data_IF_172755218010
#
_entry.id   IF_172755218010
#
_cell.length_a   1.000
_cell.length_b   1.000
_cell.length_c   1.000
_cell.angle_alpha   90.00
_cell.angle_beta   90.00
_cell.angle_gamma   90.00
#
_symmetry.space_group_name_H-M   'P 1'
#
loop_
_entity.id
_entity.type
_entity.pdbx_description
1 polymer ?
#
# COMPACT_ATOMS: atom_id res chain seq x y z
N UNK A 1 24.79 -58.62 -6.32
CA UNK A 1 25.56 -58.08 -7.26
C UNK A 1 26.70 -58.62 -7.91
N UNK A 2 26.62 -59.05 -9.19
CA UNK A 2 27.20 -60.40 -9.92
C UNK A 2 27.74 -59.78 -11.35
N UNK A 3 29.00 -60.01 -11.02
CA UNK A 3 29.72 -58.77 -12.27
C UNK A 3 29.51 -60.13 -13.15
N UNK A 4 28.86 -59.98 -14.26
CA UNK A 4 29.26 -60.46 -15.26
C UNK A 4 30.11 -59.95 -16.22
N UNK A 5 31.41 -60.40 -15.68
CA UNK A 5 32.86 -60.06 -16.61
C UNK A 5 32.61 -61.07 -18.10
N UNK A 6 31.76 -60.68 -18.77
CA UNK A 6 32.00 -60.86 -20.08
C UNK A 6 33.59 -60.97 -20.94
N UNK A 7 33.66 -61.83 -20.81
CA UNK A 7 35.02 -62.29 -21.66
C UNK A 7 34.76 -62.02 -23.08
N UNK A 8 34.88 -60.67 -23.35
CA UNK A 8 35.20 -60.63 -24.77
C UNK A 8 36.64 -61.03 -25.26
N UNK A 9 36.11 -62.68 -25.54
CA UNK A 9 37.29 -62.95 -26.18
C UNK A 9 37.20 -62.45 -27.49
N UNK A 10 38.61 -61.49 -27.75
CA UNK A 10 38.65 -61.08 -29.58
C UNK A 10 39.10 -62.17 -29.79
N UNK A 11 38.72 -61.84 -30.99
CA UNK A 11 38.65 -63.70 -31.74
C UNK A 11 39.94 -63.70 -32.59
N UNK A 12 40.94 -64.20 -32.01
CA UNK A 12 42.19 -64.58 -32.60
C UNK A 12 41.96 -65.43 -33.34
N UNK A 13 40.99 -66.54 -33.97
CA UNK A 13 40.91 -66.77 -34.87
C UNK A 13 40.67 -66.56 -36.45
N UNK A 14 40.98 -65.22 -36.84
CA UNK A 14 40.71 -64.60 -38.59
C UNK A 14 41.89 -65.61 -38.84
N UNK A 15 43.54 -65.04 -38.14
CA UNK A 15 44.65 -66.15 -38.60
C UNK A 15 44.51 -67.52 -38.65
N UNK A 16 43.98 -68.38 -37.63
CA UNK A 16 44.23 -69.41 -37.95
C UNK A 16 43.11 -70.12 -39.03
N UNK A 17 41.98 -69.04 -39.21
CA UNK A 17 41.06 -69.38 -40.26
C UNK A 17 41.47 -69.24 -41.49
N UNK A 18 42.37 -68.05 -41.46
CA UNK A 18 43.14 -67.78 -42.96
C UNK A 18 44.29 -68.64 -43.18
N UNK A 19 44.61 -69.51 -42.67
CA UNK A 19 45.51 -70.88 -42.45
C UNK A 19 44.86 -71.96 -43.09
N UNK A 20 44.10 -72.19 -42.42
CA UNK A 20 42.88 -72.99 -42.89
C UNK A 20 42.89 -73.38 -44.42
N UNK A 21 42.62 -71.84 -45.09
CA UNK A 21 41.62 -71.85 -45.75
C UNK A 21 42.96 -71.47 -46.94
N UNK A 22 43.80 -71.48 -46.37
CA UNK A 22 45.45 -71.02 -47.97
C UNK A 22 46.15 -73.01 -47.75
N UNK A 23 45.87 -73.37 -46.20
CA UNK A 23 46.41 -74.97 -46.48
C UNK A 23 45.32 -75.49 -47.13
N UNK A 24 44.15 -75.53 -47.16
CA UNK A 24 42.84 -76.31 -47.80
C UNK A 24 42.81 -75.98 -49.80
N UNK A 25 43.14 -74.74 -49.72
CA UNK A 25 43.76 -74.18 -51.42
C UNK A 25 44.86 -74.92 -51.73
N UNK A 26 46.16 -75.07 -50.91
CA UNK A 26 47.32 -75.50 -51.46
C UNK A 26 47.12 -77.22 -51.46
N UNK A 27 46.26 -77.80 -50.47
CA UNK A 27 45.99 -79.28 -50.57
C UNK A 27 45.64 -79.44 -51.99
N UNK A 28 44.00 -78.68 -52.24
CA UNK A 28 43.37 -79.12 -53.53
C UNK A 28 44.37 -78.71 -54.84
N UNK A 29 45.22 -77.79 -54.63
CA UNK A 29 46.32 -77.58 -55.56
C UNK A 29 47.45 -78.76 -55.86
N UNK A 30 47.73 -79.09 -54.56
CA UNK A 30 48.65 -80.47 -54.14
C UNK A 30 48.16 -81.55 -55.02
N UNK A 31 47.22 -81.96 -54.93
CA UNK A 31 46.11 -83.42 -55.06
C UNK A 31 45.99 -83.19 -56.67
N UNK A 32 45.66 -82.25 -57.20
CA UNK A 32 45.48 -81.78 -58.68
C UNK A 32 46.61 -81.60 -59.58
N UNK A 33 47.56 -81.38 -58.95
CA UNK A 33 49.60 -82.11 -59.65
C UNK A 33 49.82 -83.39 -59.07
N UNK A 34 48.88 -84.46 -58.25
CA UNK A 34 49.65 -85.53 -58.03
C UNK A 34 48.94 -86.41 -59.01
N UNK A 35 47.53 -86.30 -58.89
CA UNK A 35 46.51 -86.72 -59.88
C UNK A 35 46.70 -86.41 -61.50
N UNK A 36 47.57 -85.58 -61.60
CA UNK A 36 48.07 -85.32 -63.32
C UNK A 36 49.22 -86.26 -63.51
N UNK A 37 50.06 -86.38 -62.49
CA UNK A 37 51.89 -87.00 -62.19
C UNK A 37 51.50 -88.36 -62.71
N UNK A 38 50.09 -89.01 -61.84
CA UNK A 38 49.56 -90.19 -61.65
C UNK A 38 48.48 -90.98 -62.55
N UNK A 39 48.61 -89.94 -63.53
CA UNK A 39 47.77 -90.72 -64.55
C UNK A 39 48.59 -91.02 -65.91
N UNK A 40 48.69 -91.82 -66.01
CA UNK A 40 49.31 -92.80 -67.08
C UNK A 40 47.99 -93.55 -67.96
N UNK A 41 47.84 -92.80 -69.43
CA UNK A 41 46.63 -93.12 -69.81
C UNK A 41 46.89 -94.56 -70.55
N UNK A 42 46.04 -95.86 -70.23
CA UNK A 42 46.12 -97.22 -69.92
C UNK A 42 45.65 -97.17 -71.55
N UNK A 43 45.92 -97.17 -72.97
CA UNK A 43 45.96 -97.49 -74.11
C UNK A 43 46.32 -96.22 -75.12
N UNK A 44 46.12 -96.23 -76.85
CA UNK A 44 46.14 -95.12 -77.61
C UNK A 44 45.02 -93.99 -77.44
N UNK A 45 45.30 -93.48 -76.12
CA UNK A 45 44.25 -92.41 -75.91
C UNK A 45 44.10 -91.36 -76.73
N UNK A 46 43.21 -91.12 -77.34
CA UNK A 46 43.19 -89.46 -78.25
C UNK A 46 43.34 -88.71 -77.45
N UNK A 47 44.29 -87.98 -77.45
CA UNK A 47 44.61 -86.47 -76.24
C UNK A 47 43.25 -85.73 -76.06
N UNK A 48 43.17 -85.92 -74.43
CA UNK A 48 42.01 -85.39 -74.36
C UNK A 48 42.16 -83.67 -74.88
N UNK A 49 41.05 -83.61 -75.36
CA UNK A 49 40.07 -82.31 -75.98
C UNK A 49 40.05 -81.39 -75.43
N UNK A 50 41.14 -80.03 -75.61
CA UNK A 50 41.28 -78.69 -75.14
C UNK A 50 40.10 -78.73 -73.76
N UNK A 51 38.78 -79.01 -74.36
CA UNK A 51 37.87 -78.53 -74.09
C UNK A 51 37.48 -79.17 -72.62
N UNK A 52 38.38 -80.62 -72.53
CA UNK A 52 38.03 -80.55 -71.13
C UNK A 52 38.71 -80.47 -70.10
N UNK A 53 39.67 -80.28 -70.29
CA UNK A 53 40.77 -79.56 -69.78
C UNK A 53 40.46 -77.49 -69.13
N UNK A 54 39.41 -77.12 -69.78
CA UNK A 54 38.79 -75.76 -70.00
C UNK A 54 37.63 -75.99 -68.96
N UNK A 55 37.12 -77.24 -69.20
CA UNK A 55 35.57 -78.03 -68.35
C UNK A 55 36.07 -77.91 -66.60
N UNK A 56 37.29 -78.64 -66.71
CA UNK A 56 37.94 -78.93 -65.33
C UNK A 56 38.20 -77.64 -64.56
N UNK A 57 38.62 -77.13 -65.42
CA UNK A 57 39.23 -75.05 -64.82
C UNK A 57 38.29 -74.73 -64.60
N UNK A 58 37.37 -74.87 -65.14
CA UNK A 58 36.27 -73.85 -64.90
C UNK A 58 35.48 -74.25 -63.59
N UNK A 59 35.05 -75.36 -63.56
CA UNK A 59 34.54 -75.80 -62.23
C UNK A 59 35.35 -75.22 -61.06
N UNK A 60 36.77 -75.59 -60.93
CA UNK A 60 37.42 -75.14 -60.09
C UNK A 60 37.18 -74.21 -59.79
N UNK A 61 37.31 -73.36 -60.83
CA UNK A 61 37.85 -72.01 -60.48
C UNK A 61 36.36 -71.43 -59.94
N UNK A 62 34.97 -71.62 -60.49
CA UNK A 62 33.65 -71.63 -60.22
C UNK A 62 33.56 -71.72 -58.74
N UNK A 63 33.93 -73.17 -57.84
CA UNK A 63 34.04 -73.56 -56.61
C UNK A 63 35.18 -72.24 -55.93
N UNK A 64 36.18 -72.15 -56.32
CA UNK A 64 37.06 -71.54 -55.35
C UNK A 64 36.07 -69.83 -55.58
N UNK A 65 35.60 -69.17 -56.38
CA UNK A 65 35.30 -67.84 -56.31
C UNK A 65 33.85 -67.93 -55.84
N UNK A 66 33.21 -69.00 -55.81
CA UNK A 66 31.93 -69.54 -54.57
C UNK A 66 31.88 -69.19 -53.50
N UNK A 67 33.20 -70.29 -52.70
CA UNK A 67 33.38 -69.85 -51.33
C UNK A 67 34.03 -68.67 -51.15
N UNK A 68 35.01 -67.97 -52.31
CA UNK A 68 35.28 -66.39 -51.54
C UNK A 68 34.48 -65.38 -51.70
N UNK A 69 33.02 -65.68 -52.38
CA UNK A 69 31.94 -64.81 -51.97
C UNK A 69 31.11 -65.43 -51.12
N UNK A 70 30.91 -66.31 -50.68
CA UNK A 70 30.70 -66.74 -49.29
C UNK A 70 30.98 -66.31 -48.17
N UNK A 71 32.54 -66.02 -48.43
CA UNK A 71 33.51 -65.87 -46.81
C UNK A 71 33.23 -64.65 -46.83
N UNK A 72 33.31 -63.48 -48.16
CA UNK A 72 32.85 -62.46 -47.96
C UNK A 72 31.64 -61.34 -47.73
N UNK A 73 30.39 -62.43 -48.05
CA UNK A 73 29.25 -62.43 -47.80
C UNK A 73 29.35 -62.22 -45.91
N UNK A 74 29.63 -63.72 -45.66
CA UNK A 74 29.62 -63.96 -44.21
C UNK A 74 30.24 -63.06 -43.19
N UNK A 75 31.31 -62.37 -43.77
CA UNK A 75 32.22 -61.21 -42.94
C UNK A 75 31.40 -60.12 -43.09
N UNK A 76 30.65 -59.66 -44.45
CA UNK A 76 30.05 -58.10 -44.29
C UNK A 76 28.55 -58.89 -43.22
N UNK A 77 28.29 -59.82 -43.45
CA UNK A 77 27.13 -60.37 -42.27
C UNK A 77 27.21 -59.93 -41.04
N UNK A 78 28.40 -60.79 -40.61
CA UNK A 78 29.15 -59.96 -39.06
C UNK A 78 29.14 -59.08 -38.88
N UNK A 79 29.92 -58.37 -39.59
CA UNK A 79 30.11 -56.37 -39.53
C UNK A 79 28.59 -56.07 -39.35
N UNK A 80 27.74 -56.66 -39.91
CA UNK A 80 26.28 -55.65 -40.15
C UNK A 80 25.85 -56.15 -38.67
N UNK A 81 25.89 -57.17 -37.99
CA UNK A 81 25.48 -57.80 -36.75
C UNK A 81 26.33 -56.56 -35.78
N UNK A 82 27.44 -56.73 -35.65
CA UNK A 82 28.53 -55.88 -35.29
C UNK A 82 27.86 -54.27 -34.58
N UNK A 83 27.51 -53.81 -35.71
CA UNK A 83 27.16 -52.47 -35.86
C UNK A 83 25.65 -52.13 -35.81
N UNK A 84 24.74 -53.81 -35.99
CA UNK A 84 23.42 -53.52 -35.54
C UNK A 84 23.65 -53.30 -33.74
N UNK A 85 24.38 -54.32 -32.85
CA UNK A 85 24.26 -54.41 -31.69
C UNK A 85 24.97 -53.73 -30.81
N UNK A 86 26.02 -52.54 -31.65
CA UNK A 86 26.52 -51.32 -31.21
C UNK A 86 25.57 -50.19 -31.18
N UNK A 87 24.81 -50.04 -32.13
CA UNK A 87 23.37 -49.39 -32.61
C UNK A 87 22.73 -49.51 -31.12
N UNK A 88 21.88 -50.59 -31.25
CA UNK A 88 21.06 -51.11 -30.25
C UNK A 88 21.49 -50.86 -28.81
N UNK A 89 22.99 -51.19 -28.46
CA UNK A 89 23.67 -50.14 -27.02
C UNK A 89 23.42 -48.99 -26.92
N UNK A 90 23.52 -48.22 -28.10
CA UNK A 90 23.74 -46.83 -27.77
C UNK A 90 22.31 -46.17 -27.68
N UNK A 91 21.14 -46.92 -28.21
CA UNK A 91 19.67 -46.32 -28.07
C UNK A 91 19.47 -46.80 -26.98
N UNK A 92 19.86 -47.55 -26.30
CA UNK A 92 19.35 -48.04 -24.55
C UNK A 92 20.29 -46.84 -23.80
N UNK A 93 21.28 -46.73 -23.94
CA UNK A 93 22.45 -45.53 -23.00
C UNK A 93 21.63 -43.98 -23.56
N UNK A 94 21.32 -43.97 -24.99
CA UNK A 94 20.15 -42.49 -25.24
C UNK A 94 18.97 -42.87 -24.23
N UNK A 95 18.64 -43.91 -23.95
CA UNK A 95 17.05 -43.95 -23.54
C UNK A 95 17.17 -44.14 -22.28
N UNK A 96 17.84 -44.48 -21.49
CA UNK A 96 18.46 -44.12 -20.36
C UNK A 96 18.89 -42.60 -19.59
N UNK A 97 19.74 -41.88 -20.40
CA UNK A 97 20.16 -40.60 -20.43
C UNK A 97 18.91 -39.75 -20.29
N UNK A 98 18.28 -40.03 -21.44
CA UNK A 98 16.60 -39.48 -21.85
C UNK A 98 15.74 -39.45 -20.79
N UNK A 99 15.55 -41.18 -19.97
CA UNK A 99 14.50 -40.82 -18.39
C UNK A 99 15.20 -40.44 -17.54
N UNK A 100 16.72 -40.51 -17.50
CA UNK A 100 17.00 -39.66 -16.37
C UNK A 100 17.09 -38.17 -16.50
N UNK A 101 17.15 -37.65 -17.27
CA UNK A 101 17.18 -35.96 -17.83
C UNK A 101 15.73 -35.61 -17.27
N UNK A 102 14.39 -36.61 -17.95
CA UNK A 102 13.53 -36.39 -17.59
C UNK A 102 12.39 -36.55 -16.16
N UNK A 103 13.46 -37.53 -15.31
CA UNK A 103 13.23 -37.59 -13.95
C UNK A 103 13.93 -36.09 -12.97
N UNK A 104 15.11 -35.57 -13.64
CA UNK A 104 15.52 -34.51 -13.36
C UNK A 104 14.85 -33.02 -13.16
N UNK A 105 14.25 -33.28 -14.53
CA UNK A 105 13.83 -32.13 -15.23
C UNK A 105 12.31 -31.90 -14.30
N UNK A 106 11.95 -33.45 -14.07
CA UNK A 106 10.62 -33.06 -13.21
C UNK A 106 10.27 -32.79 -11.82
N UNK A 107 11.87 -33.69 -10.99
CA UNK A 107 11.88 -33.33 -9.67
C UNK A 107 12.18 -31.42 -9.51
N UNK A 108 12.99 -30.94 -10.03
CA UNK A 108 13.41 -29.13 -10.35
C UNK A 108 11.70 -29.05 -10.77
N UNK A 109 11.05 -28.92 -11.64
CA UNK A 109 9.06 -28.20 -11.93
C UNK A 109 8.99 -28.27 -10.63
N UNK A 110 8.70 -29.40 -9.87
CA UNK A 110 7.85 -29.64 -8.75
C UNK A 110 8.47 -28.73 -7.96
N UNK A 111 9.93 -28.79 -7.40
CA UNK A 111 10.69 -27.89 -6.24
C UNK A 111 9.82 -26.86 -6.87
N UNK A 112 10.70 -25.99 -8.26
CA UNK A 112 10.12 -24.52 -8.65
C UNK A 112 8.98 -24.21 -8.66
N UNK A 113 7.80 -25.14 -8.72
CA UNK A 113 5.90 -24.94 -8.34
C UNK A 113 5.90 -25.09 -6.60
N UNK A 114 6.50 -25.67 -6.05
CA UNK A 114 6.43 -25.45 -4.59
C UNK A 114 6.98 -24.14 -4.21
N UNK A 115 8.47 -23.54 -4.40
CA UNK A 115 8.70 -22.23 -3.92
C UNK A 115 7.97 -21.03 -4.88
N UNK A 116 7.41 -21.35 -6.34
CA UNK A 116 6.13 -20.30 -6.21
C UNK A 116 5.42 -20.60 -5.47
N UNK A 117 4.12 -21.88 -4.96
CA UNK A 117 3.04 -21.86 -3.97
C UNK A 117 3.47 -21.15 -2.58
N UNK A 118 4.77 -21.22 -2.30
CA UNK A 118 5.13 -20.43 -1.00
C UNK A 118 5.54 -18.89 -1.10
N UNK A 119 5.83 -18.27 -2.27
CA UNK A 119 6.28 -17.02 -2.59
C UNK A 119 4.77 -16.25 -2.78
N UNK A 120 3.79 -17.48 -3.09
CA UNK A 120 2.29 -16.64 -3.76
C UNK A 120 2.06 -16.17 -2.49
N UNK A 121 1.64 -17.82 -1.62
CA UNK A 121 1.33 -17.24 0.00
C UNK A 121 1.80 -16.55 1.02
N UNK A 122 3.30 -16.07 0.88
CA UNK A 122 3.08 -15.42 1.30
C UNK A 122 3.30 -13.80 1.29
N UNK A 123 2.90 -13.65 -0.20
CA UNK A 123 2.96 -11.79 -0.74
C UNK A 123 0.95 -12.13 -0.62
N UNK A 124 0.29 -13.35 -0.65
CA UNK A 124 -1.39 -13.39 -0.15
C UNK A 124 -0.76 -12.47 1.51
N UNK A 125 -0.54 -13.39 2.97
CA UNK A 125 -0.35 -12.83 4.37
C UNK A 125 0.10 -11.34 3.82
N UNK A 126 0.87 -11.12 3.21
CA UNK A 126 1.45 -9.73 3.34
C UNK A 126 0.45 -8.60 3.07
N UNK A 127 -0.26 -8.80 1.42
CA UNK A 127 -1.72 -8.01 1.29
C UNK A 127 -2.96 -8.42 2.48
N UNK A 128 -2.64 -9.45 2.73
CA UNK A 128 -4.02 -9.45 3.54
C UNK A 128 -3.37 -8.50 5.60
N UNK A 129 -2.55 -8.44 5.60
CA UNK A 129 -1.72 -7.77 6.94
C UNK A 129 -1.61 -6.16 6.22
N UNK A 130 -1.39 -5.90 4.96
CA UNK A 130 -1.73 -4.18 4.20
C UNK A 130 -2.96 -3.65 4.75
N UNK A 131 -4.29 -4.92 4.23
CA UNK A 131 -5.81 -4.54 4.16
C UNK A 131 -5.94 -4.28 5.46
N UNK A 132 -5.62 -5.05 6.55
CA UNK A 132 -5.69 -4.83 8.25
C UNK A 132 -5.20 -3.75 8.59
N UNK A 133 -4.22 -3.39 8.27
CA UNK A 133 -3.66 -1.96 8.99
C UNK A 133 -4.08 -0.98 8.01
N UNK A 134 -4.50 -0.97 7.00
CA UNK A 134 -5.15 0.03 6.18
C UNK A 134 -6.64 0.28 6.94
N UNK A 135 -7.24 -0.40 7.46
CA UNK A 135 -8.16 -0.59 8.11
C UNK A 135 -8.62 -0.40 9.56
N UNK A 136 -7.58 -0.30 10.16
CA UNK A 136 -7.37 0.42 11.44
C UNK A 136 -6.89 2.02 11.61
N UNK A 137 -5.66 1.61 10.50
CA UNK A 137 -5.56 3.32 10.13
C UNK A 137 -6.98 4.21 9.76
N UNK A 138 -7.87 3.73 8.87
CA UNK A 138 -8.86 4.46 8.34
C UNK A 138 -10.28 4.43 9.65
N UNK A 139 -10.03 3.72 10.44
CA UNK A 139 -10.61 3.73 11.74
C UNK A 139 -10.41 4.36 12.65
N UNK A 140 -8.96 4.71 13.09
CA UNK A 140 -8.56 6.01 14.14
C UNK A 140 -8.53 6.96 13.08
N UNK A 141 -8.51 7.43 11.92
CA UNK A 141 -8.62 8.68 11.05
C UNK A 141 -9.92 9.41 11.58
N UNK A 142 -11.39 7.90 11.07
CA UNK A 142 -13.08 8.22 11.62
C UNK A 142 -12.82 9.05 12.65
N UNK A 143 -12.33 7.87 13.58
CA UNK A 143 -12.43 8.26 15.35
C UNK A 143 -11.58 9.69 16.05
N UNK A 144 -10.78 10.15 15.11
CA UNK A 144 -9.93 11.54 15.21
C UNK A 144 -10.86 12.54 14.54
N UNK A 145 -11.65 12.50 13.64
CA UNK A 145 -12.38 13.59 12.85
C UNK A 145 -13.78 13.48 13.50
N UNK A 146 -14.09 12.70 14.39
CA UNK A 146 -15.59 12.54 15.09
C UNK A 146 -15.14 13.63 16.31
N UNK A 147 -14.03 13.59 16.43
CA UNK A 147 -13.76 14.30 17.87
C UNK A 147 -13.12 15.95 17.64
N UNK A 148 -12.38 15.81 16.35
CA UNK A 148 -12.04 17.08 16.02
C UNK A 148 -13.66 18.15 15.42
N UNK A 149 -14.59 17.27 14.92
CA UNK A 149 -16.25 17.97 14.66
C UNK A 149 -16.53 17.89 15.88
N UNK A 150 -16.20 17.62 17.30
CA UNK A 150 -16.92 17.21 18.29
C UNK A 150 -16.54 18.90 18.87
N UNK A 151 -15.18 19.02 19.02
CA UNK A 151 -14.54 20.18 19.24
C UNK A 151 -15.20 21.84 18.46
N UNK A 152 -14.87 21.19 17.37
CA UNK A 152 -14.96 22.45 16.33
C UNK A 152 -16.80 22.51 16.54
N UNK A 153 -17.81 22.17 16.83
CA UNK A 153 -19.08 22.29 16.96
C UNK A 153 -19.29 22.83 18.92
N UNK A 154 -18.52 22.56 20.12
CA UNK A 154 -18.29 23.22 20.90
C UNK A 154 -18.21 24.80 20.95
N UNK A 155 -16.67 24.61 20.00
CA UNK A 155 -16.11 26.13 20.38
C UNK A 155 -17.28 26.86 19.00
N UNK A 156 -18.14 26.37 18.28
CA UNK A 156 -19.10 27.08 18.03
C UNK A 156 -20.40 27.90 18.26
N UNK A 157 -20.55 26.57 19.20
CA UNK A 157 -21.32 26.87 20.44
C UNK A 157 -21.18 27.75 21.59
N UNK A 158 -19.95 27.64 22.08
CA UNK A 158 -19.08 29.10 23.01
C UNK A 158 -19.21 29.92 22.03
N UNK A 159 -18.85 29.83 21.02
CA UNK A 159 -18.53 31.48 20.49
C UNK A 159 -19.93 31.92 19.76
N UNK A 160 -20.70 31.32 19.67
CA UNK A 160 -22.46 31.51 19.67
C UNK A 160 -23.02 32.16 20.88
N UNK A 161 -22.70 31.39 22.17
CA UNK A 161 -23.29 31.58 23.51
C UNK A 161 -21.85 32.98 23.89
N UNK A 162 -21.07 33.97 23.40
CA UNK A 162 -20.27 34.78 23.62
C UNK A 162 -20.90 36.16 22.38
N UNK A 163 -21.16 35.36 21.86
CA UNK A 163 -21.54 36.64 20.75
C UNK A 163 -22.86 37.04 20.86
N UNK A 164 -23.40 36.12 21.56
CA UNK A 164 -24.92 36.60 22.37
C UNK A 164 -24.76 37.71 23.35
N UNK A 165 -23.53 37.98 23.87
CA UNK A 165 -23.97 38.77 25.34
C UNK A 165 -22.88 40.08 24.74
N UNK A 166 -22.63 40.48 23.75
CA UNK A 166 -22.02 41.86 23.32
C UNK A 166 -23.27 43.11 23.78
N UNK A 167 -22.89 43.81 24.97
CA UNK A 167 -23.86 44.70 25.00
C UNK A 167 -22.59 46.04 25.55
N UNK A 168 -22.74 46.94 24.30
CA UNK A 168 -22.11 48.17 25.20
C UNK A 168 -22.57 49.18 25.41
N UNK A 169 -22.61 49.54 26.70
CA UNK A 169 -23.18 50.76 27.40
C UNK A 169 -21.61 52.15 26.92
N UNK A 170 -22.61 53.02 26.31
CA UNK A 170 -20.82 54.26 26.16
C UNK A 170 -21.02 55.40 26.75
N UNK A 171 -21.75 55.54 27.82
CA UNK A 171 -22.22 56.72 28.54
C UNK A 171 -22.99 56.15 29.43
N UNK A 172 -22.99 56.02 31.12
CA UNK A 172 -23.66 56.19 32.40
C UNK A 172 -23.26 57.40 33.10
N UNK A 173 -23.85 58.29 33.04
CA UNK A 173 -23.38 59.75 33.86
C UNK A 173 -24.58 60.11 34.38
N UNK A 174 -24.70 59.98 35.95
CA UNK A 174 -25.88 60.67 36.74
C UNK A 174 -25.26 62.48 36.29
N UNK A 175 -26.46 63.20 35.83
CA UNK A 175 -26.04 64.86 35.57
C UNK A 175 -27.19 65.17 37.04
N UNK A 176 -26.05 65.72 37.92
CA UNK A 176 -26.62 66.26 39.48
C UNK A 176 -26.70 67.67 39.22
N UNK A 177 -27.99 67.72 40.09
CA UNK A 177 -28.66 69.23 39.98
C UNK A 177 -27.23 69.59 41.38
N UNK A 178 -27.61 71.20 40.65
CA UNK A 178 -26.78 72.12 42.13
C UNK A 178 -27.12 71.90 43.39
N UNK A 179 -28.25 71.16 43.79
CA UNK A 179 -28.33 70.66 44.80
C UNK A 179 -27.78 69.13 45.97
N UNK A 180 -26.88 68.71 44.83
CA UNK A 180 -26.13 67.03 45.03
C UNK A 180 -27.34 66.22 44.56
N UNK A 181 -28.89 66.71 44.04
CA UNK A 181 -29.93 65.39 43.46
C UNK A 181 -29.47 64.75 42.40
N UNK A 182 -29.69 63.15 41.87
CA UNK A 182 -30.02 62.86 40.65
C UNK A 182 -30.79 63.52 40.12
N UNK A 183 -30.01 64.16 38.94
CA UNK A 183 -30.83 65.02 37.45
C UNK A 183 -31.28 64.51 36.53
N UNK A 184 -30.21 64.01 35.97
CA UNK A 184 -30.34 63.30 34.53
C UNK A 184 -29.43 61.88 34.78
N UNK A 185 -30.31 60.90 34.39
CA UNK A 185 -29.15 59.59 33.42
C UNK A 185 -29.55 59.48 32.47
N UNK A 186 -28.64 59.46 31.62
CA UNK A 186 -28.06 59.13 30.37
C UNK A 186 -27.95 57.02 29.80
N UNK A 187 -28.39 56.64 29.46
CA UNK A 187 -27.89 55.56 29.30
C UNK A 187 -27.77 55.27 28.16
N UNK A 188 -26.95 54.77 26.80
CA UNK A 188 -26.52 54.58 25.55
C UNK A 188 -26.08 53.07 26.01
N UNK A 189 -27.37 52.05 25.22
CA UNK A 189 -27.32 50.98 25.43
C UNK A 189 -26.89 50.62 23.46
N UNK A 190 -26.01 49.80 23.40
CA UNK A 190 -25.97 49.31 21.79
C UNK A 190 -26.49 47.63 21.95
N UNK A 191 -26.53 46.79 21.60
CA UNK A 191 -27.00 45.20 21.29
C UNK A 191 -25.79 44.56 20.34
N UNK A 192 -25.00 44.46 20.30
CA UNK A 192 -24.08 43.34 19.62
C UNK A 192 -24.35 42.26 19.70
N UNK A 193 -25.67 41.75 20.83
CA UNK A 193 -25.80 40.74 20.87
C UNK A 193 -26.69 39.60 19.81
N UNK A 194 -26.68 38.45 19.39
CA UNK A 194 -27.67 37.76 18.63
C UNK A 194 -29.07 37.87 19.40
N UNK A 195 -29.50 37.92 20.63
CA UNK A 195 -30.65 38.04 21.21
C UNK A 195 -31.45 39.71 21.60
N UNK A 196 -32.63 39.95 21.51
CA UNK A 196 -33.12 41.15 22.40
C UNK A 196 -33.10 40.78 24.13
N UNK A 197 -32.63 42.05 23.96
CA UNK A 197 -32.22 42.35 25.54
C UNK A 197 -33.56 43.00 26.08
N UNK A 198 -34.50 42.21 27.22
CA UNK A 198 -35.73 42.75 27.33
C UNK A 198 -36.08 43.59 28.75
N UNK A 199 -34.96 43.72 29.63
CA UNK A 199 -34.61 44.35 30.52
C UNK A 199 -33.40 44.80 30.70
N UNK A 200 -33.51 46.04 31.74
CA UNK A 200 -32.11 46.39 31.59
C UNK A 200 -32.16 47.34 33.36
N UNK A 201 -31.10 46.45 34.21
CA UNK A 201 -31.24 46.97 35.71
C UNK A 201 -30.16 47.98 35.39
N UNK A 202 -30.53 49.01 36.45
CA UNK A 202 -28.96 50.12 36.36
C UNK A 202 -29.28 50.37 37.95
N UNK A 203 -27.81 49.68 39.02
CA UNK A 203 -27.73 49.84 39.72
C UNK A 203 -26.64 51.07 39.85
N UNK A 204 -27.09 52.22 40.73
CA UNK A 204 -26.10 53.26 40.90
C UNK A 204 -25.27 53.20 42.46
N UNK A 205 -24.23 52.53 42.59
CA UNK A 205 -23.86 52.84 44.30
C UNK A 205 -23.30 54.40 44.09
N UNK A 206 -23.36 55.17 45.46
CA UNK A 206 -23.22 56.13 45.55
C UNK A 206 -22.55 56.55 47.00
N UNK A 207 -21.23 56.60 46.96
CA UNK A 207 -20.58 56.44 48.32
C UNK A 207 -20.63 55.85 49.54
N UNK A 208 -21.98 55.37 50.14
CA UNK A 208 -22.49 54.43 50.89
C UNK A 208 -23.83 53.19 50.40
N UNK A 209 -24.25 54.05 49.57
CA UNK A 209 -26.01 53.23 49.37
C UNK A 209 -25.88 52.98 47.97
N UNK A 210 -26.63 51.83 47.88
CA UNK A 210 -27.24 51.25 46.49
C UNK A 210 -28.16 51.84 45.99
N UNK A 211 -28.40 52.42 45.11
CA UNK A 211 -29.62 52.57 44.72
C UNK A 211 -29.59 52.00 43.51
N UNK A 212 -31.25 50.99 43.53
CA UNK A 212 -31.50 50.28 42.39
C UNK A 212 -32.20 50.59 41.55
N UNK A 213 -31.86 51.74 40.22
CA UNK A 213 -32.90 51.78 39.21
C UNK A 213 -33.41 51.04 38.37
N UNK A 214 -34.54 50.24 38.39
CA UNK A 214 -34.69 49.39 37.24
C UNK A 214 -35.27 50.04 36.10
N UNK A 215 -34.63 50.19 34.73
CA UNK A 215 -35.12 50.86 33.28
C UNK A 215 -35.73 49.86 33.16
N UNK A 216 -36.70 50.15 32.47
CA UNK A 216 -37.83 49.46 31.52
C UNK A 216 -37.95 50.09 30.46
N UNK A 217 -36.51 49.11 29.86
CA UNK A 217 -36.15 49.62 28.33
C UNK A 217 -37.45 48.80 27.41
N UNK A 218 -37.45 49.44 26.01
CA UNK A 218 -38.64 48.31 25.35
C UNK A 218 -37.41 47.28 24.55
N UNK A 219 -37.93 46.33 24.14
CA UNK A 219 -36.90 45.33 23.68
C UNK A 219 -35.93 46.10 22.65
N UNK A 220 -34.12 46.22 23.00
CA UNK A 220 -33.54 45.90 22.26
C UNK A 220 -32.84 44.72 21.49
N UNK A 221 -33.22 45.14 19.87
CA UNK A 221 -33.39 43.78 19.26
C UNK A 221 -31.06 43.78 18.53
N UNK A 222 -31.57 42.81 18.36
CA UNK A 222 -29.52 42.40 17.75
C UNK A 222 -29.53 43.75 16.85
N UNK A 223 -28.26 44.66 16.88
CA UNK A 223 -27.35 45.67 16.28
C UNK A 223 -28.25 46.89 16.17
N UNK A 224 -29.15 46.86 17.42
CA UNK A 224 -29.88 48.33 17.68
C UNK A 224 -29.03 48.74 18.56
N UNK A 225 -29.27 50.51 18.54
CA UNK A 225 -29.17 51.30 19.71
C UNK A 225 -30.41 51.88 20.25
N UNK A 226 -29.93 52.36 21.68
CA UNK A 226 -31.13 52.31 22.22
C UNK A 226 -30.46 53.80 23.94
N UNK A 227 -31.04 54.98 23.73
CA UNK A 227 -30.83 55.49 24.25
C UNK A 227 -32.17 56.08 25.03
N UNK A 228 -31.80 55.80 26.34
CA UNK A 228 -31.91 55.80 27.83
C UNK A 228 -31.92 57.24 28.25
N UNK A 229 -32.86 58.03 28.49
CA UNK A 229 -32.78 59.65 29.09
C UNK A 229 -34.15 59.86 30.16
N UNK A 230 -33.70 59.33 31.54
CA UNK A 230 -34.55 59.86 32.11
C UNK A 230 -34.13 60.81 33.38
N UNK A 231 -35.09 61.49 33.80
CA UNK A 231 -34.75 62.85 34.49
C UNK A 231 -35.50 62.23 35.89
N UNK A 232 -34.83 62.48 36.97
CA UNK A 232 -34.61 62.24 38.41
C UNK A 232 -35.26 63.43 38.72
N UNK A 233 -35.24 64.38 38.55
CA UNK A 233 -35.99 65.74 38.97
C UNK A 233 -36.61 65.89 39.92
N UNK A 234 -37.51 64.65 39.87
CA UNK A 234 -38.64 64.36 41.06
C UNK A 234 -39.01 63.25 41.87
N UNK A 235 -37.84 62.75 41.41
CA UNK A 235 -37.20 61.35 42.39
C UNK A 235 -37.64 61.82 44.03
N UNK A 236 -38.02 61.23 44.76
CA UNK A 236 -38.14 61.36 46.41
C UNK A 236 -37.00 60.47 46.70
N UNK A 237 -35.68 60.30 45.56
CA UNK A 237 -34.76 59.82 45.98
C UNK A 237 -33.54 60.73 45.47
N UNK A 238 -33.63 61.71 47.50
CA UNK A 238 -32.65 62.69 47.58
C UNK A 238 -31.14 61.53 48.24
N UNK A 239 -30.87 61.76 47.45
CA UNK A 239 -29.16 61.31 47.76
C UNK A 239 -28.44 62.53 48.68
N UNK A 240 -28.40 62.30 50.04
CA UNK A 240 -27.67 63.63 51.10
C UNK A 240 -26.55 63.72 50.70
N UNK A 241 -25.87 64.13 49.46
CA UNK A 241 -24.41 64.24 49.23
C UNK A 241 -23.77 65.71 50.13
N UNK A 242 -23.42 65.33 51.04
CA UNK A 242 -22.99 66.64 52.25
C UNK A 242 -22.58 67.74 51.03
N UNK A 243 -22.72 68.99 51.36
CA UNK A 243 -22.74 70.08 50.51
C UNK A 243 -21.41 70.20 49.61
N UNK A 244 -22.02 69.24 48.24
CA UNK A 244 -21.57 69.38 47.16
C UNK A 244 -21.01 70.63 46.57
N UNK A 245 -19.92 71.36 45.81
CA UNK A 245 -19.93 72.36 45.80
C UNK A 245 -20.57 72.98 44.39
N UNK A 246 -21.22 74.00 44.44
CA UNK A 246 -22.64 74.28 43.41
C UNK A 246 -21.91 74.56 42.46
N UNK A 247 -21.47 74.09 41.53
CA UNK A 247 -20.78 74.30 40.16
C UNK A 247 -21.24 72.85 39.18
N UNK A 248 -21.65 72.86 38.17
CA UNK A 248 -21.62 72.08 36.75
C UNK A 248 -20.60 71.19 37.05
N UNK A 249 -20.17 70.75 37.59
CA UNK A 249 -18.63 69.72 37.80
C UNK A 249 -19.30 68.11 36.76
N UNK A 250 -18.82 67.80 36.06
CA UNK A 250 -18.50 66.52 35.79
C UNK A 250 -18.08 65.84 37.00
N UNK A 251 -18.87 65.14 37.66
CA UNK A 251 -18.54 64.83 38.88
C UNK A 251 -17.78 63.00 38.81
N UNK A 252 -16.31 63.43 39.28
CA UNK A 252 -15.17 62.45 39.61
C UNK A 252 -15.76 61.08 39.52
N UNK A 253 -15.47 60.31 38.72
CA UNK A 253 -15.69 58.89 38.12
C UNK A 253 -15.69 58.05 39.97
N UNK A 254 -14.73 58.91 40.71
CA UNK A 254 -14.71 58.03 41.94
C UNK A 254 -15.54 58.18 42.53
N UNK A 255 -16.92 58.94 42.78
CA UNK A 255 -18.25 59.12 43.74
C UNK A 255 -18.73 58.10 43.68
N UNK A 256 -18.44 57.36 42.32
CA UNK A 256 -20.16 56.53 42.14
C UNK A 256 -19.90 55.33 41.44
N UNK A 257 -20.12 54.38 41.72
CA UNK A 257 -20.06 52.85 40.73
C UNK A 257 -21.33 52.86 40.42
N UNK A 258 -21.54 52.80 38.80
CA UNK A 258 -22.80 52.30 37.82
C UNK A 258 -22.46 50.78 37.59
N UNK A 259 -23.67 49.57 38.03
CA UNK A 259 -23.57 48.28 37.69
C UNK A 259 -24.73 48.08 36.62
N UNK A 260 -24.21 47.61 35.36
CA UNK A 260 -25.42 47.38 34.67
C UNK A 260 -26.06 45.79 34.37
N UNK A 261 -26.82 45.63 34.94
CA UNK A 261 -27.51 44.02 34.57
C UNK A 261 -28.37 44.16 33.67
N UNK A 262 -28.44 43.25 32.72
CA UNK A 262 -28.79 42.84 31.61
C UNK A 262 -29.92 41.70 31.91
N UNK A 263 -30.47 41.32 31.27
CA UNK A 263 -31.98 40.27 31.10
C UNK A 263 -31.96 39.88 30.06
N UNK A 264 -31.64 38.96 29.21
CA UNK A 264 -31.87 38.46 27.82
C UNK A 264 -33.45 37.73 27.99
N UNK A 265 -33.77 37.31 26.62
CA UNK A 265 -35.48 36.60 26.35
C UNK A 265 -35.39 35.22 26.85
N UNK A 266 -34.10 34.67 27.17
CA UNK A 266 -34.01 33.48 27.81
C UNK A 266 -34.16 33.65 29.64
N UNK A 267 -34.49 34.83 30.12
CA UNK A 267 -34.40 35.20 31.65
C UNK A 267 -32.96 35.44 32.42
N UNK A 268 -31.45 34.67 30.96
CA UNK A 268 -30.38 34.63 31.82
C UNK A 268 -30.25 36.70 32.17
N UNK A 269 -29.08 36.25 33.55
CA UNK A 269 -28.67 37.80 34.17
C UNK A 269 -27.14 38.00 33.73
N UNK A 270 -26.71 39.02 33.48
CA UNK A 270 -25.25 39.00 33.72
C UNK A 270 -25.14 40.67 33.60
N UNK A 271 -24.07 41.35 34.51
CA UNK A 271 -23.59 42.05 35.73
C UNK A 271 -22.66 43.01 34.48
N UNK A 272 -22.30 44.16 34.51
CA UNK A 272 -21.14 44.82 34.09
C UNK A 272 -21.10 46.03 34.82
N UNK A 273 -19.60 46.07 35.85
CA UNK A 273 -19.33 47.12 36.09
C UNK A 273 -18.53 48.47 34.89
N UNK A 274 -19.10 49.74 35.76
CA UNK A 274 -18.68 50.79 34.56
C UNK A 274 -17.46 51.27 34.80
N UNK A 275 -16.45 50.16 34.27
CA UNK A 275 -14.82 50.49 34.18
C UNK A 275 -15.14 51.92 32.81
N UNK A 276 -15.85 52.06 31.80
CA UNK A 276 -15.31 52.91 30.75
C UNK A 276 -14.89 52.22 29.53
N UNK A 277 -14.46 50.98 29.71
CA UNK A 277 -14.12 49.86 28.49
C UNK A 277 -14.92 49.09 28.20
N UNK A 278 -15.10 49.47 26.77
CA UNK A 278 -15.54 48.50 25.95
C UNK A 278 -15.61 47.12 25.92
N UNK A 279 -16.62 46.16 25.90
CA UNK A 279 -16.31 44.49 25.99
C UNK A 279 -15.13 43.99 25.26
N UNK A 280 -15.02 44.66 24.07
CA UNK A 280 -14.35 44.18 22.78
C UNK A 280 -12.97 44.66 23.32
N UNK A 281 -12.25 45.33 24.44
CA UNK A 281 -11.23 45.54 25.13
C UNK A 281 -10.49 44.70 25.72
N UNK A 282 -11.76 43.98 26.80
CA UNK A 282 -11.59 42.75 27.66
C UNK A 282 -12.20 41.88 27.08
N UNK A 283 -11.89 41.40 26.00
CA UNK A 283 -11.63 39.80 25.41
C UNK A 283 -10.54 39.55 25.96
N UNK A 284 -10.86 37.91 26.55
CA UNK A 284 -9.54 37.26 26.49
C UNK A 284 -8.71 37.40 25.46
N UNK A 285 -7.77 37.87 24.67
CA UNK A 285 -7.15 37.04 23.74
C UNK A 285 -6.89 35.72 23.58
N UNK A 286 -7.95 35.10 22.84
CA UNK A 286 -7.68 33.75 22.59
C UNK A 286 -7.27 34.30 21.32
N UNK A 287 -6.07 32.75 21.35
CA UNK A 287 -4.79 33.28 20.41
C UNK A 287 -5.07 32.62 19.35
N UNK A 288 -6.40 33.03 18.45
CA UNK A 288 -6.89 33.11 17.00
C UNK A 288 -5.76 34.14 16.15
N UNK A 289 -4.75 33.34 15.74
CA UNK A 289 -4.09 33.77 14.66
C UNK A 289 -5.01 34.35 13.61
N UNK A 290 -5.86 34.76 13.84
CA UNK A 290 -7.11 34.96 12.39
C UNK A 290 -7.80 36.36 12.49
N UNK A 291 -7.33 37.04 13.25
CA UNK A 291 -8.35 38.43 13.70
C UNK A 291 -7.54 39.23 12.59
N UNK A 292 -7.78 39.17 11.59
CA UNK A 292 -7.97 40.17 10.13
C UNK A 292 -7.71 41.36 10.84
N UNK A 293 -7.00 42.38 11.17
CA UNK A 293 -6.69 43.93 11.61
C UNK A 293 -8.46 44.59 10.50
N UNK A 294 -9.02 45.54 11.15
CA UNK A 294 -10.32 45.89 10.35
C UNK A 294 -9.53 47.29 10.10
N UNK A 295 -9.23 47.26 8.82
CA UNK A 295 -8.71 48.06 8.35
C UNK A 295 -9.89 49.35 7.61
N UNK A 296 -10.12 49.88 8.47
CA UNK A 296 -11.54 51.09 8.68
C UNK A 296 -10.60 52.93 8.55
N UNK A 297 -9.97 52.75 7.59
CA UNK A 297 -9.72 54.16 6.85
C UNK A 297 -10.73 54.66 5.62
N UNK A 298 -11.37 55.88 6.12
CA UNK A 298 -11.89 56.61 5.21
C UNK A 298 -11.12 58.22 6.05
#
# INVERSE_FOLDING_TARGET
MIAYRVLLMKPKYPVLLIIAVIAGAAGVILGIIAISLAYQPSGPAESPSVTDWMQGIGNIAGVVVGIGAALAAGAVYWQGQQALAAAEEQRLADNHAAAEAARVAKERWEADREAAEKSFAATQRHMQAQIENARDAATTAEAQLSEDRRRWQSEQQETRLEYARSVIVTRVGPGMTGRGQLGEMLVVLHNFGAQPIRRVVVTVGLLQENVQLELKVPAVGPGQQYDFRENYRDSPISVSMGELPAWDVDVDSDIYSVSVTFIDAAGRRWERQNNEEPEWLNRPHTGSKYARPWSGQR
#
